data_IF_239885551796
#
_entry.id   IF_239885551796
#
_cell.length_a   1.000
_cell.length_b   1.000
_cell.length_c   1.000
_cell.angle_alpha   90.00
_cell.angle_beta   90.00
_cell.angle_gamma   90.00
#
_symmetry.space_group_name_H-M   'P 1'
#
loop_
_entity.id
_entity.type
_entity.pdbx_description
1 polymer ?
#
# COMPACT_ATOMS: atom_id res chain seq x y z
N UNK A 1 5.46 -7.01 -24.08
CA UNK A 1 4.53 -6.34 -23.26
C UNK A 1 4.57 -4.62 -22.96
N UNK A 2 3.60 -4.26 -23.17
CA UNK A 2 3.46 -3.12 -23.28
C UNK A 2 3.80 -2.32 -21.81
N UNK A 3 4.57 -1.44 -21.71
CA UNK A 3 4.57 -0.66 -20.13
C UNK A 3 3.65 -1.06 -19.47
N UNK A 4 2.06 -0.44 -19.85
CA UNK A 4 0.86 -0.34 -19.19
C UNK A 4 0.06 -1.79 -18.69
N UNK A 5 0.60 -2.84 -19.83
CA UNK A 5 0.06 -3.84 -19.39
C UNK A 5 0.61 -4.61 -18.39
N UNK A 6 2.28 -4.21 -18.20
CA UNK A 6 2.61 -4.59 -16.77
C UNK A 6 2.49 -3.72 -15.66
N UNK A 7 1.75 -2.75 -15.67
CA UNK A 7 1.40 -1.92 -14.37
C UNK A 7 0.03 -2.46 -14.01
N UNK A 8 -0.51 -2.77 -14.84
CA UNK A 8 -2.13 -3.52 -14.77
C UNK A 8 -1.66 -4.65 -13.96
N UNK A 9 -1.38 -5.72 -14.64
CA UNK A 9 -0.47 -6.79 -14.38
C UNK A 9 -0.19 -6.76 -12.57
N UNK A 10 0.77 -6.15 -12.14
CA UNK A 10 1.55 -5.74 -11.64
C UNK A 10 0.25 -5.40 -10.19
N UNK A 11 -0.72 -4.59 -10.70
CA UNK A 11 -1.81 -3.71 -9.77
C UNK A 11 -2.86 -4.70 -9.57
N UNK A 12 -2.87 -5.80 -10.29
CA UNK A 12 -4.11 -6.68 -9.83
C UNK A 12 -3.56 -7.85 -9.06
N UNK A 13 -2.34 -8.44 -9.54
CA UNK A 13 -1.20 -9.17 -8.27
C UNK A 13 -1.17 -8.58 -6.78
N UNK A 14 -1.02 -7.23 -6.71
CA UNK A 14 -1.12 -6.35 -5.70
C UNK A 14 -2.28 -6.49 -4.79
N UNK A 15 -3.50 -6.29 -5.78
CA UNK A 15 -5.00 -5.78 -5.30
C UNK A 15 -5.61 -7.70 -4.56
N UNK A 16 -5.45 -8.70 -4.76
CA UNK A 16 -6.19 -9.75 -4.68
C UNK A 16 -5.29 -9.81 -3.07
N UNK A 17 -4.06 -10.67 -2.48
CA UNK A 17 -3.69 -10.05 -1.38
C UNK A 17 -4.22 -8.45 -0.29
N UNK A 18 -4.19 -7.61 -0.97
CA UNK A 18 -4.72 -6.12 -0.65
C UNK A 18 -6.10 -6.16 0.08
N UNK A 19 -6.94 -6.88 -0.77
CA UNK A 19 -8.21 -7.15 -0.18
C UNK A 19 -8.42 -7.70 1.01
N UNK A 20 -7.61 -8.81 1.63
CA UNK A 20 -7.88 -9.04 2.37
C UNK A 20 -7.17 -8.49 3.96
N UNK A 21 -6.52 -7.68 3.50
CA UNK A 21 -5.50 -5.93 3.89
C UNK A 21 -6.82 -5.45 4.44
N UNK A 22 -7.60 -4.49 3.49
CA UNK A 22 -8.38 -4.32 3.66
C UNK A 22 -9.59 -4.29 4.67
N UNK A 23 -9.71 -5.46 4.81
CA UNK A 23 -11.18 -6.12 5.67
C UNK A 23 -10.52 -6.30 7.05
N UNK A 24 -9.52 -6.85 6.84
CA UNK A 24 -8.84 -6.66 8.44
C UNK A 24 -8.85 -5.37 9.02
N UNK A 25 -8.27 -4.19 7.48
CA UNK A 25 -8.43 -2.98 8.28
C UNK A 25 -9.58 -2.41 8.59
N UNK A 26 -10.72 -2.62 8.25
CA UNK A 26 -11.81 -2.57 8.46
C UNK A 26 -12.51 -2.60 9.94
N UNK A 27 -12.55 -4.12 10.18
CA UNK A 27 -12.63 -5.00 11.10
C UNK A 27 -12.04 -4.47 12.42
N UNK A 28 -10.49 -4.54 12.36
CA UNK A 28 -9.62 -3.60 12.94
C UNK A 28 -10.50 -1.98 13.76
N UNK A 29 -10.58 -1.62 12.53
CA UNK A 29 -10.85 0.44 12.91
C UNK A 29 -12.39 -0.27 13.50
N UNK A 30 -13.71 -0.86 13.21
CA UNK A 30 -14.53 -1.21 13.78
C UNK A 30 -14.42 -1.44 15.01
N UNK A 31 -13.38 -2.36 15.72
CA UNK A 31 -13.36 -2.58 16.93
C UNK A 31 -12.67 -1.49 17.98
N UNK A 32 -11.63 -0.65 17.24
CA UNK A 32 -11.25 0.51 18.06
C UNK A 32 -12.00 1.68 17.76
N UNK A 33 -12.71 2.04 17.25
CA UNK A 33 -13.84 2.64 17.38
C UNK A 33 -14.57 2.51 18.45
N UNK A 34 -15.24 0.74 18.53
CA UNK A 34 -16.51 0.51 19.56
C UNK A 34 -15.84 0.68 20.69
N UNK A 35 -14.39 1.07 21.28
CA UNK A 35 -13.48 1.21 22.75
C UNK A 35 -12.27 1.22 22.77
N UNK A 36 -12.52 2.61 22.92
CA UNK A 36 -11.00 3.18 21.70
C UNK A 36 -10.36 3.84 23.37
N UNK A 37 -8.87 3.76 22.86
CA UNK A 37 -7.70 3.60 23.99
C UNK A 37 -7.00 4.89 23.52
N UNK A 38 -5.69 5.44 24.20
CA UNK A 38 -4.68 6.46 23.28
C UNK A 38 -3.86 5.36 23.09
N UNK A 39 -3.62 4.12 23.46
CA UNK A 39 -2.51 2.84 22.64
C UNK A 39 -3.20 2.64 21.15
N UNK A 40 -4.31 2.81 20.95
CA UNK A 40 -4.62 2.33 19.69
C UNK A 40 -4.39 3.16 18.65
N UNK A 41 -4.03 4.51 18.74
CA UNK A 41 -3.70 5.42 17.78
C UNK A 41 -2.86 5.30 16.77
N UNK A 42 -2.03 4.45 16.93
CA UNK A 42 -1.07 3.90 16.20
C UNK A 42 -1.54 2.92 15.01
N UNK A 43 -2.57 1.71 15.98
CA UNK A 43 -2.83 0.98 14.61
C UNK A 43 -3.84 1.62 13.89
N UNK A 44 -4.47 2.66 14.49
CA UNK A 44 -5.73 3.37 13.88
C UNK A 44 -5.34 3.88 12.47
N UNK A 45 -4.08 5.41 12.88
CA UNK A 45 -3.36 5.47 11.91
C UNK A 45 -3.11 4.65 10.82
N UNK A 46 -2.13 3.27 10.94
CA UNK A 46 -1.64 2.58 10.39
C UNK A 46 -2.55 2.19 9.80
N UNK A 47 -3.86 1.84 9.85
CA UNK A 47 -4.98 0.87 9.17
C UNK A 47 -5.47 1.75 8.19
N UNK A 48 -5.95 3.24 8.56
CA UNK A 48 -6.14 4.20 7.57
C UNK A 48 -5.19 4.56 6.34
N UNK A 49 -4.19 4.59 6.41
CA UNK A 49 -2.92 4.43 5.88
C UNK A 49 -3.28 3.27 4.57
N UNK A 50 -3.27 2.29 4.73
CA UNK A 50 -3.43 0.84 4.56
C UNK A 50 -4.50 1.16 3.34
N UNK A 51 -5.74 1.69 4.04
CA UNK A 51 -6.59 1.92 3.46
C UNK A 51 -6.84 2.65 2.00
N UNK A 52 -5.75 3.60 2.29
CA UNK A 52 -5.13 4.34 1.78
C UNK A 52 -4.82 3.90 0.10
N UNK A 53 -3.58 2.95 0.34
CA UNK A 53 -2.92 2.24 -0.08
C UNK A 53 -3.45 1.10 -1.24
N UNK A 54 -5.10 0.78 -0.36
CA UNK A 54 -6.01 -0.14 -1.57
C UNK A 54 -6.31 1.03 -2.34
N UNK A 55 -6.81 1.88 -1.93
CA UNK A 55 -7.32 3.36 -2.60
C UNK A 55 -6.50 3.53 -3.74
N UNK A 56 -5.63 3.66 -3.83
CA UNK A 56 -4.09 3.64 -4.61
C UNK A 56 -4.21 3.03 -5.63
N UNK A 57 -4.47 1.30 -5.18
CA UNK A 57 -3.97 0.45 -6.38
C UNK A 57 -5.64 0.33 -7.59
N UNK A 58 -6.34 0.48 -6.44
CA UNK A 58 -7.74 0.68 -7.48
C UNK A 58 -7.49 1.90 -8.03
N UNK A 59 -7.29 2.93 -8.16
CA UNK A 59 -6.85 4.35 -8.61
C UNK A 59 -6.11 3.90 -9.86
N UNK A 60 -5.02 3.22 -9.37
CA UNK A 60 -3.96 2.61 -10.96
C UNK A 60 -4.79 2.38 -11.49
N UNK A 61 -5.86 1.36 -11.58
CA UNK A 61 -6.23 0.69 -12.39
C UNK A 61 -6.87 1.74 -13.64
N UNK A 62 -7.20 2.44 -13.68
CA UNK A 62 -8.23 3.51 -13.92
C UNK A 62 -6.86 4.19 -15.13
N UNK A 63 -6.17 3.96 -15.07
CA UNK A 63 -4.96 4.44 -15.94
C UNK A 63 -5.44 5.49 -16.09
N UNK A 64 -5.86 6.93 -15.44
CA UNK A 64 -5.54 8.05 -15.53
C UNK A 64 -4.27 8.69 -15.43
N UNK A 65 -3.41 9.38 -16.78
CA UNK A 65 -2.54 10.00 -16.67
C UNK A 65 -2.09 11.26 -16.70
N UNK A 66 -3.20 12.12 -16.33
CA UNK A 66 -2.97 13.24 -15.74
C UNK A 66 -2.55 13.88 -14.48
N UNK A 67 -1.82 14.86 -14.97
CA UNK A 67 -0.44 15.16 -13.33
C UNK A 67 -1.44 15.58 -12.02
N UNK A 68 -2.24 15.69 -12.09
CA UNK A 68 -2.98 16.06 -11.09
C UNK A 68 -3.81 14.62 -10.84
N UNK A 69 -4.21 13.83 -11.49
CA UNK A 69 -4.62 12.25 -11.42
C UNK A 69 -3.45 11.01 -10.46
N UNK A 70 -2.32 11.48 -11.47
CA UNK A 70 -1.24 10.62 -11.10
C UNK A 70 -0.59 10.99 -9.89
N UNK A 71 -0.51 12.35 -9.09
CA UNK A 71 0.10 12.94 -8.13
C UNK A 71 -0.81 12.48 -6.59
N UNK A 72 -2.27 12.62 -6.89
CA UNK A 72 -3.28 12.25 -5.95
C UNK A 72 -2.65 10.21 -5.65
N UNK A 73 -2.53 9.42 -7.34
CA UNK A 73 -2.44 8.14 -6.85
C UNK A 73 -1.07 7.83 -6.42
N UNK A 74 -0.22 8.16 -6.55
CA UNK A 74 0.85 8.57 -6.33
C UNK A 74 1.09 9.18 -4.19
N UNK A 75 0.76 9.86 -3.46
CA UNK A 75 0.18 9.73 -2.47
C UNK A 75 -0.57 9.00 -1.75
N UNK A 76 -1.59 8.16 -2.27
CA UNK A 76 -2.58 7.13 -1.83
C UNK A 76 -1.54 5.74 -1.46
N UNK A 77 -0.66 5.33 -2.82
CA UNK A 77 0.61 4.34 -2.90
C UNK A 77 1.47 4.76 -1.65
N UNK A 78 1.76 5.71 -1.82
CA UNK A 78 2.79 6.12 -0.44
C UNK A 78 2.14 6.06 0.89
N UNK A 79 0.81 6.70 0.96
CA UNK A 79 0.80 6.48 2.13
C UNK A 79 0.21 4.80 2.32
N UNK A 80 0.29 4.34 2.26
CA UNK A 80 -0.26 2.83 2.00
C UNK A 80 0.99 2.15 2.29
N UNK A 81 2.60 2.32 2.33
CA UNK A 81 3.27 1.78 2.30
C UNK A 81 4.39 2.38 3.80
N UNK A 82 3.36 3.61 4.39
CA UNK A 82 4.03 4.36 5.06
C UNK A 82 3.36 3.38 6.19
N UNK A 83 1.94 3.29 6.26
CA UNK A 83 0.85 2.78 6.95
C UNK A 83 1.66 1.00 7.27
N UNK A 84 1.89 0.21 6.46
CA UNK A 84 2.97 -0.87 6.75
C UNK A 84 3.77 -0.62 7.97
N UNK A 85 4.68 0.54 6.84
CA UNK A 85 5.95 0.77 8.11
C UNK A 85 5.82 1.32 9.92
N UNK A 86 4.60 1.81 9.65
CA UNK A 86 3.84 2.25 11.03
C UNK A 86 3.35 0.81 11.77
N UNK A 87 2.96 0.31 11.21
CA UNK A 87 2.40 -1.07 11.71
C UNK A 87 3.30 -2.10 12.25
N UNK A 88 4.38 -2.21 11.36
CA UNK A 88 5.32 -3.41 11.37
C UNK A 88 6.30 -2.64 13.12
N UNK A 89 6.30 -1.25 12.47
CA UNK A 89 7.71 -0.57 13.86
C UNK A 89 7.02 -0.40 15.27
N UNK A 90 5.63 0.03 14.79
CA UNK A 90 4.82 0.57 16.35
C UNK A 90 4.20 -0.83 17.14
N UNK A 91 3.59 -1.43 16.24
CA UNK A 91 3.08 -2.96 16.95
C UNK A 91 4.32 -4.29 17.17
N UNK A 92 4.70 -4.50 16.03
CA UNK A 92 5.69 -5.40 15.95
C UNK A 92 7.02 -5.24 16.30
N UNK A 93 7.36 -3.78 16.42
CA UNK A 93 8.86 -3.75 16.65
C UNK A 93 9.92 -4.42 15.60
N UNK A 94 11.30 -4.40 16.48
CA UNK A 94 12.07 -5.80 15.62
C UNK A 94 12.07 -7.23 15.40
N UNK A 95 11.12 -7.77 16.10
CA UNK A 95 10.96 -9.33 15.63
C UNK A 95 10.06 -9.14 14.55
N UNK A 96 8.87 -8.56 14.26
CA UNK A 96 7.96 -8.30 13.27
C UNK A 96 9.07 -8.46 11.67
N UNK A 97 9.97 -6.82 12.05
CA UNK A 97 11.13 -6.68 10.52
C UNK A 97 11.36 -8.54 10.24
N UNK A 98 11.94 -8.94 11.46
CA UNK A 98 12.88 -10.45 11.50
C UNK A 98 11.87 -11.11 11.29
N UNK A 99 10.63 -11.30 11.48
CA UNK A 99 9.92 -12.37 10.64
C UNK A 99 9.08 -12.41 9.25
N UNK A 100 9.28 -10.57 8.81
CA UNK A 100 8.73 -10.66 7.51
C UNK A 100 10.10 -11.11 6.69
N UNK A 101 11.26 -10.82 6.83
CA UNK A 101 12.74 -10.87 6.78
C UNK A 101 13.04 -12.79 6.17
N UNK A 102 12.53 -13.13 7.51
CA UNK A 102 12.40 -15.08 7.39
C UNK A 102 11.70 -15.55 7.54
N UNK A 103 10.80 -15.43 6.76
CA UNK A 103 9.32 -16.10 6.40
C UNK A 103 9.64 -16.77 5.48
N UNK A 104 9.75 -18.55 5.52
CA UNK A 104 10.43 -19.43 4.85
C UNK A 104 9.33 -19.52 3.55
N UNK A 105 8.08 -19.40 3.97
CA UNK A 105 6.91 -19.71 2.88
C UNK A 105 6.65 -19.01 1.54
N UNK A 106 7.41 -19.22 0.65
CA UNK A 106 6.98 -18.20 -0.23
C UNK A 106 5.94 -17.73 -0.83
N UNK A 107 4.63 -18.65 -0.55
CA UNK A 107 3.62 -18.08 -0.91
C UNK A 107 2.96 -17.00 0.30
N UNK A 108 3.09 -17.15 1.83
CA UNK A 108 2.88 -15.97 2.92
C UNK A 108 3.50 -14.90 2.52
N UNK A 109 4.75 -15.08 1.98
CA UNK A 109 5.70 -13.88 2.19
C UNK A 109 5.19 -12.75 0.70
N UNK A 110 4.50 -13.90 -0.47
CA UNK A 110 4.30 -13.17 -1.38
C UNK A 110 2.77 -12.42 -1.03
N UNK A 111 1.82 -13.11 0.01
CA UNK A 111 0.55 -12.43 0.30
C UNK A 111 0.94 -11.21 1.55
N UNK A 112 2.23 -11.55 1.88
CA UNK A 112 2.26 -10.21 3.27
C UNK A 112 3.18 -9.23 2.52
N UNK A 113 3.76 -9.65 1.75
CA UNK A 113 5.33 -8.51 1.27
C UNK A 113 4.93 -7.92 -0.13
N UNK A 114 4.16 -9.08 -0.98
CA UNK A 114 4.00 -8.71 -2.56
C UNK A 114 3.22 -7.38 -2.65
N UNK A 115 2.38 -7.01 -1.93
CA UNK A 115 1.65 -5.74 -1.88
C UNK A 115 2.83 -4.63 -2.12
N UNK A 116 3.49 -5.05 -0.79
CA UNK A 116 4.22 -3.23 -0.37
C UNK A 116 5.22 -3.43 -1.90
N UNK A 117 6.11 -4.15 -1.90
CA UNK A 117 6.91 -4.33 -3.12
C UNK A 117 6.30 -3.92 -4.53
N UNK A 118 5.06 -4.09 -4.77
CA UNK A 118 4.67 -4.04 -6.20
C UNK A 118 4.28 -2.68 -5.81
N UNK A 119 3.50 -1.75 -4.45
CA UNK A 119 3.18 -0.19 -4.40
C UNK A 119 4.34 0.52 -4.21
N UNK A 120 5.65 0.33 -3.65
CA UNK A 120 6.69 0.87 -3.99
C UNK A 120 7.34 0.59 -5.66
N UNK A 121 7.01 -0.45 -6.20
CA UNK A 121 7.66 0.01 -7.80
C UNK A 121 6.45 0.48 -8.46
N UNK A 122 5.47 0.50 -8.17
CA UNK A 122 4.40 1.65 -8.87
C UNK A 122 4.28 3.15 -8.40
N UNK A 123 5.26 3.14 -6.89
CA UNK A 123 5.15 4.59 -6.52
C UNK A 123 6.37 5.00 -7.77
N UNK A 124 7.34 4.53 -8.15
CA UNK A 124 8.63 4.98 -8.53
C UNK A 124 8.47 4.82 -10.72
N UNK A 125 7.49 4.04 -10.40
CA UNK A 125 7.03 4.37 -12.14
C UNK A 125 6.21 5.51 -12.08
N UNK A 126 5.46 6.18 -11.23
CA UNK A 126 4.58 7.18 -11.11
C UNK A 126 5.41 8.34 -11.23
N UNK A 127 6.03 8.47 -10.10
CA UNK A 127 7.29 9.44 -9.69
C UNK A 127 8.06 10.10 -10.85
N UNK A 128 8.82 9.10 -11.62
CA UNK A 128 9.27 9.27 -12.85
C UNK A 128 8.47 9.85 -13.78
N UNK A 129 7.08 9.42 -14.08
CA UNK A 129 5.96 10.02 -15.00
C UNK A 129 5.58 11.31 -14.47
N UNK A 130 5.46 11.58 -13.43
CA UNK A 130 5.30 13.23 -13.11
C UNK A 130 6.42 13.84 -13.28
N UNK A 131 7.47 13.31 -13.05
CA UNK A 131 8.32 14.15 -13.47
C UNK A 131 8.60 14.47 -14.52
N UNK A 132 8.80 13.99 -15.61
CA UNK A 132 8.35 13.96 -17.01
C UNK A 132 7.33 15.09 -17.15
N UNK A 133 6.45 15.27 -16.71
CA UNK A 133 5.53 15.42 -16.60
C UNK A 133 5.63 16.99 -16.63
N UNK A 134 5.99 17.49 -15.41
CA UNK A 134 6.09 18.91 -15.32
C UNK A 134 7.19 18.93 -15.52
N UNK A 135 8.50 18.66 -16.03
CA UNK A 135 9.35 19.30 -16.93
C UNK A 135 9.19 19.55 -18.30
N UNK A 136 7.89 19.29 -18.60
CA UNK A 136 7.48 19.69 -20.31
C UNK A 136 6.21 20.61 -20.40
N UNK A 137 5.65 20.74 -19.01
CA UNK A 137 5.08 21.97 -18.62
C UNK A 137 5.54 23.18 -18.16
#
# INVERSE_FOLDING_TARGET
MKKETISILLTIAALLPSTLFLLMSVHGILNIVFDFYFDDLIPLVAMLFGICGYVGLVMNLSQNKEAKSEAVNLAFLFLGVLGVVIFITGEGGSQAWNWIITMKEPGEWLLAVGPIVISIMLILIKGKRLVTLYRKS
#
